data_IF_648449123134
#
_entry.id   IF_648449123134
#
_cell.length_a   1.000
_cell.length_b   1.000
_cell.length_c   1.000
_cell.angle_alpha   90.00
_cell.angle_beta   90.00
_cell.angle_gamma   90.00
#
_symmetry.space_group_name_H-M   'P 1'
#
loop_
_entity.id
_entity.type
_entity.pdbx_description
1 polymer ?
#
# COMPACT_ATOMS: atom_id res chain seq x y z
N UNK A 1 -1.48 -0.60 2.53
CA UNK A 1 -2.38 -1.19 2.51
C UNK A 1 -3.53 -1.32 3.73
N UNK A 2 -2.83 -1.44 5.09
CA UNK A 2 -3.51 -1.47 6.33
C UNK A 2 -2.63 -0.92 7.35
N UNK A 3 -3.42 0.09 8.12
CA UNK A 3 -2.41 0.76 9.42
C UNK A 3 -2.91 0.05 10.31
N UNK A 4 -1.92 -0.65 11.26
CA UNK A 4 -2.83 -1.17 12.24
C UNK A 4 -2.38 -0.33 13.66
N UNK A 5 -1.99 1.05 13.69
CA UNK A 5 -1.71 1.28 14.36
C UNK A 5 -0.65 1.09 16.10
N UNK A 6 -0.59 1.57 16.89
CA UNK A 6 0.24 1.18 18.41
C UNK A 6 -0.47 -0.67 18.55
N UNK A 7 0.80 -1.62 18.34
CA UNK A 7 0.12 -2.52 19.36
C UNK A 7 1.15 -2.78 20.06
N UNK A 8 0.43 -3.88 21.14
CA UNK A 8 1.30 -4.66 21.84
C UNK A 8 1.68 -5.85 21.76
N UNK A 9 2.90 -6.39 22.53
CA UNK A 9 3.92 -7.63 22.09
C UNK A 9 2.55 -8.87 22.14
N UNK A 10 1.47 -9.59 22.45
CA UNK A 10 0.73 -9.56 22.49
C UNK A 10 -0.63 -9.83 21.41
N UNK A 11 -0.44 -8.33 20.78
CA UNK A 11 -1.40 -7.73 19.94
C UNK A 11 -0.69 -8.51 18.55
N UNK A 12 0.52 -7.92 18.54
CA UNK A 12 1.82 -8.05 17.18
C UNK A 12 1.76 -9.34 17.08
N UNK A 13 2.02 -10.15 18.52
CA UNK A 13 2.30 -11.68 18.09
C UNK A 13 0.92 -12.48 17.22
N UNK A 14 -0.32 -11.81 18.19
CA UNK A 14 -1.80 -12.43 17.18
C UNK A 14 -2.21 -12.17 16.23
N UNK A 15 -1.56 -10.62 15.52
CA UNK A 15 -1.53 -10.44 13.95
C UNK A 15 -0.66 -11.20 13.12
N UNK A 16 0.27 -11.24 13.64
CA UNK A 16 1.26 -12.01 12.96
C UNK A 16 1.11 -13.47 12.75
N UNK A 17 0.41 -13.83 13.78
CA UNK A 17 -0.47 -15.15 13.05
C UNK A 17 -1.32 -15.17 12.04
N UNK A 18 -2.33 -14.46 12.79
CA UNK A 18 -3.49 -14.61 12.11
C UNK A 18 -3.00 -14.22 10.04
N UNK A 19 -1.76 -12.85 9.77
CA UNK A 19 -1.32 -12.71 8.45
C UNK A 19 -0.42 -14.47 8.03
N UNK A 20 -0.22 -14.69 8.56
CA UNK A 20 0.68 -16.15 8.39
C UNK A 20 -0.59 -17.53 7.77
N UNK A 21 -1.68 -17.12 7.99
CA UNK A 21 -2.75 -18.26 7.58
C UNK A 21 -3.11 -17.69 6.38
N UNK A 22 -2.66 -16.84 5.89
CA UNK A 22 -3.47 -15.90 4.61
C UNK A 22 -3.09 -16.93 3.72
N UNK A 23 -3.64 -17.46 2.53
CA UNK A 23 -3.38 -18.66 1.39
C UNK A 23 -4.33 -17.60 0.12
N UNK A 24 -3.27 -17.31 -0.65
CA UNK A 24 -3.85 -16.81 -2.23
C UNK A 24 -2.31 -17.06 -2.94
N UNK A 25 -2.72 -16.88 -4.46
CA UNK A 25 -1.74 -17.11 -5.53
C UNK A 25 -1.02 -15.92 -5.67
N UNK A 26 0.16 -15.62 -5.83
CA UNK A 26 0.80 -14.43 -6.15
C UNK A 26 0.05 -13.96 -7.68
N UNK A 27 0.21 -12.62 -7.92
CA UNK A 27 -0.12 -11.66 -8.76
C UNK A 27 0.50 -11.19 -9.54
N UNK A 28 0.52 -10.30 -10.84
CA UNK A 28 0.92 -9.14 -11.17
C UNK A 28 0.52 -7.60 -10.76
N UNK A 29 1.22 -7.04 -10.53
CA UNK A 29 0.68 -5.48 -10.45
C UNK A 29 0.98 -4.67 -11.93
N UNK A 30 0.55 -3.60 -12.03
CA UNK A 30 0.82 -2.32 -12.78
C UNK A 30 0.57 -0.84 -12.32
N UNK A 31 1.27 -0.35 -12.35
CA UNK A 31 1.12 1.67 -11.62
C UNK A 31 1.15 1.93 -13.33
N UNK A 32 -0.05 3.11 -13.07
CA UNK A 32 -0.90 3.87 -13.88
C UNK A 32 -0.89 5.17 -12.97
N UNK A 33 -0.31 6.19 -14.19
CA UNK A 33 -1.13 7.69 -13.90
C UNK A 33 0.14 7.83 -12.53
N UNK A 34 -0.18 9.09 -12.84
CA UNK A 34 0.29 9.86 -11.61
C UNK A 34 -0.26 10.59 -10.83
N UNK A 35 -0.91 10.62 -9.66
CA UNK A 35 -2.16 11.71 -9.09
C UNK A 35 -1.58 12.68 -7.95
N UNK A 36 -2.31 13.32 -7.18
CA UNK A 36 -2.50 13.58 -5.87
C UNK A 36 -3.43 13.95 -4.55
N UNK A 37 -3.16 14.04 -3.41
CA UNK A 37 -3.87 14.22 -2.49
C UNK A 37 -3.64 15.41 -2.05
N UNK A 38 -4.96 16.39 -1.77
CA UNK A 38 -4.67 17.71 -1.80
C UNK A 38 -5.36 18.68 -2.92
N UNK A 39 -5.18 19.99 -2.82
CA UNK A 39 -5.66 20.71 -4.37
C UNK A 39 -5.29 21.83 -3.88
N UNK A 40 -4.04 22.89 -4.57
CA UNK A 40 -3.74 23.92 -4.31
C UNK A 40 -2.98 23.95 -3.39
N UNK A 41 -3.14 24.77 -2.39
CA UNK A 41 -2.32 25.25 -1.22
C UNK A 41 -2.41 24.44 -0.42
N UNK A 42 -2.75 23.21 -0.48
CA UNK A 42 -3.36 21.96 0.16
C UNK A 42 -2.98 20.72 -0.16
N UNK A 43 -1.90 20.89 -1.14
CA UNK A 43 -1.44 19.77 -2.10
C UNK A 43 -0.11 18.75 -1.12
N UNK A 44 -0.69 17.80 -0.67
CA UNK A 44 0.17 17.00 0.43
C UNK A 44 1.38 15.81 -0.08
N UNK A 45 0.07 15.54 -1.16
CA UNK A 45 1.38 13.91 -1.45
C UNK A 45 0.84 13.78 -3.21
N UNK A 46 2.24 13.73 -3.80
CA UNK A 46 2.32 13.09 -4.83
C UNK A 46 2.42 11.63 -4.50
N UNK A 47 1.76 10.52 -5.81
CA UNK A 47 1.29 9.36 -5.79
C UNK A 47 0.95 8.64 -7.55
N UNK A 48 1.99 7.51 -7.33
CA UNK A 48 1.25 6.71 -8.89
C UNK A 48 0.55 5.95 -8.11
N UNK A 49 -0.49 5.72 -9.40
CA UNK A 49 -1.53 4.51 -9.20
C UNK A 49 -1.39 3.22 -9.41
N UNK A 50 -2.19 2.39 -9.35
CA UNK A 50 -2.68 1.09 -9.52
C UNK A 50 -3.37 0.88 -10.06
N UNK A 51 -3.35 0.27 -11.60
CA UNK A 51 -4.31 -0.61 -12.64
C UNK A 51 -5.06 -1.52 -11.58
N UNK A 52 -6.72 -1.22 -11.80
CA UNK A 52 -7.43 -2.43 -11.28
C UNK A 52 -7.11 -3.51 -11.35
N UNK A 53 -6.66 -3.99 -9.76
CA UNK A 53 -6.64 -5.37 -9.64
C UNK A 53 -6.92 -6.44 -8.92
N UNK A 54 -8.20 -7.10 -9.20
CA UNK A 54 -8.84 -7.99 -8.37
C UNK A 54 -8.53 -8.42 -7.47
N UNK A 55 -6.89 -9.28 -7.49
CA UNK A 55 -6.48 -10.04 -6.73
C UNK A 55 -5.38 -9.00 -5.41
N UNK A 56 -5.20 -7.93 -5.77
CA UNK A 56 -4.91 -6.98 -5.43
C UNK A 56 -5.84 -6.58 -4.20
N UNK A 57 -7.06 -6.47 -4.60
CA UNK A 57 -8.24 -6.28 -3.61
C UNK A 57 -8.93 -7.58 -2.76
N UNK A 58 -8.25 -8.56 -2.93
CA UNK A 58 -8.92 -9.83 -2.61
C UNK A 58 -7.80 -10.23 -1.76
N UNK A 59 -6.48 -9.50 -1.85
CA UNK A 59 -5.46 -10.44 -0.74
C UNK A 59 -5.76 -8.96 0.56
N UNK A 60 -6.19 -7.53 -0.21
CA UNK A 60 -6.26 -6.72 1.14
C UNK A 60 -7.70 -6.64 1.99
N UNK A 61 -8.44 -7.61 1.42
CA UNK A 61 -9.77 -8.04 2.54
C UNK A 61 -9.30 -9.22 3.21
N UNK A 62 -8.37 -10.03 2.72
CA UNK A 62 -7.90 -11.29 3.55
C UNK A 62 -7.10 -10.77 4.72
N UNK A 63 -6.36 -9.99 4.31
CA UNK A 63 -5.60 -8.91 5.54
C UNK A 63 -6.40 -8.48 6.41
N UNK A 64 -7.58 -7.72 5.86
CA UNK A 64 -8.46 -7.15 6.62
C UNK A 64 -9.32 -7.87 7.94
N UNK A 65 -10.11 -8.80 7.23
CA UNK A 65 -10.15 -10.37 7.43
C UNK A 65 -9.40 -10.46 8.96
N UNK A 66 -8.29 -11.21 8.49
CA UNK A 66 -6.82 -11.34 9.03
C UNK A 66 -7.13 -10.41 10.35
N UNK A 67 -6.84 -9.09 10.65
CA UNK A 67 -6.47 -8.48 11.49
C UNK A 67 -7.40 -8.13 12.36
N UNK A 68 -9.00 -8.32 12.06
CA UNK A 68 -10.38 -7.85 12.60
C UNK A 68 -10.25 -9.34 13.84
N UNK A 69 -10.23 -10.65 12.74
CA UNK A 69 -10.26 -12.13 13.52
C UNK A 69 -9.02 -11.99 14.91
N UNK A 70 -7.73 -11.56 14.82
CA UNK A 70 -6.44 -10.86 15.42
C UNK A 70 -7.01 -10.17 16.85
N UNK A 71 -8.39 -9.34 16.68
CA UNK A 71 -8.88 -8.49 17.77
C UNK A 71 -8.78 -6.90 17.42
N UNK A 72 -8.10 -6.63 15.85
CA UNK A 72 -8.06 -4.95 15.93
C UNK A 72 -9.77 -4.22 15.44
N UNK A 73 -9.99 -3.17 15.59
CA UNK A 73 -10.94 -2.94 14.52
C UNK A 73 -10.79 -2.67 13.35
N UNK A 74 -12.14 -2.62 12.11
CA UNK A 74 -12.17 -2.63 10.93
C UNK A 74 -11.51 -0.97 10.83
N UNK A 75 -10.92 -1.37 9.57
CA UNK A 75 -10.82 0.11 8.53
C UNK A 75 -11.90 0.69 8.03
N UNK A 76 -12.02 1.77 8.51
CA UNK A 76 -13.66 2.70 8.01
C UNK A 76 -12.93 3.42 6.98
N UNK A 77 -11.80 3.79 6.38
CA UNK A 77 -11.70 4.33 5.27
C UNK A 77 -11.90 3.21 4.27
N UNK A 78 -11.81 3.90 2.76
CA UNK A 78 -12.06 2.98 1.39
C UNK A 78 -10.68 3.02 0.85
N UNK A 79 -10.11 1.49 0.72
CA UNK A 79 -8.89 1.10 0.11
C UNK A 79 -8.74 1.45 -1.31
N UNK A 80 -7.61 2.71 -1.50
CA UNK A 80 -6.84 3.41 -2.91
C UNK A 80 -5.70 2.77 -3.08
N UNK A 81 -5.37 2.09 -3.84
CA UNK A 81 -4.07 1.44 -4.18
C UNK A 81 -3.46 2.56 -4.60
N UNK A 82 -2.51 2.51 -3.97
CA UNK A 82 -0.99 3.91 -5.07
C UNK A 82 -0.07 3.88 -3.91
N UNK A 83 1.09 4.17 -5.42
CA UNK A 83 2.31 4.04 -3.87
C UNK A 83 2.91 5.65 -4.22
N UNK A 84 2.78 5.82 -2.77
CA UNK A 84 3.08 7.48 -2.53
C UNK A 84 4.79 7.75 -2.68
N UNK A 85 5.00 8.80 -3.73
CA UNK A 85 6.52 9.20 -4.24
C UNK A 85 6.82 10.43 -3.95
N UNK A 86 6.19 11.29 -3.55
CA UNK A 86 6.72 12.86 -2.25
C UNK A 86 5.15 12.79 -1.33
N UNK A 87 5.88 13.28 -0.25
CA UNK A 87 5.35 14.32 0.31
C UNK A 87 5.69 15.75 0.75
N UNK A 88 4.41 16.80 0.98
CA UNK A 88 5.37 17.93 0.81
C UNK A 88 4.50 18.72 2.25
N UNK A 89 5.47 19.10 3.15
CA UNK A 89 5.18 19.90 4.66
C UNK A 89 4.60 20.85 4.13
N UNK A 90 4.89 21.84 2.80
CA UNK A 90 3.78 22.84 2.33
C UNK A 90 3.97 22.76 1.32
N UNK A 91 2.84 23.66 0.70
CA UNK A 91 2.68 23.85 -0.82
C UNK A 91 4.52 23.72 -1.46
N UNK A 92 4.26 22.83 -2.31
CA UNK A 92 5.50 23.51 -3.18
C UNK A 92 5.27 23.75 -4.20
N UNK A 93 3.79 24.46 -4.27
CA UNK A 93 3.18 25.45 -5.62
C UNK A 93 3.83 25.17 -6.49
N UNK A 94 2.92 26.07 -7.53
CA UNK A 94 3.32 26.42 -9.14
C UNK A 94 3.32 25.72 -9.98
N UNK A 95 3.51 26.17 -11.67
CA UNK A 95 3.45 25.86 -12.45
C UNK A 95 4.40 24.65 -12.89
N UNK A 96 5.53 24.39 -12.30
CA UNK A 96 6.22 23.16 -12.61
C UNK A 96 5.37 21.99 -12.05
N UNK A 97 4.70 22.33 -11.03
CA UNK A 97 4.00 21.15 -10.48
C UNK A 97 2.97 20.61 -11.00
N UNK A 98 1.99 21.52 -11.97
CA UNK A 98 0.93 21.23 -12.81
C UNK A 98 1.40 20.91 -14.00
N UNK A 99 2.52 21.26 -14.32
CA UNK A 99 3.37 20.85 -15.70
C UNK A 99 3.81 19.49 -15.61
N UNK A 100 4.56 18.90 -14.35
CA UNK A 100 5.25 17.29 -13.95
C UNK A 100 3.41 16.51 -13.84
N UNK A 101 2.98 17.11 -13.77
CA UNK A 101 1.69 16.23 -13.12
C UNK A 101 0.84 16.16 -14.34
N UNK A 102 0.58 17.09 -15.39
CA UNK A 102 0.25 17.05 -16.72
C UNK A 102 1.03 16.18 -17.88
N UNK A 103 2.38 16.09 -17.64
CA UNK A 103 3.36 15.62 -18.28
C UNK A 103 3.07 13.78 -18.34
N UNK A 104 3.09 13.75 -17.05
CA UNK A 104 2.88 12.22 -16.58
C UNK A 104 1.51 11.39 -16.43
N UNK A 105 0.51 12.15 -16.24
CA UNK A 105 -0.96 11.73 -16.26
C UNK A 105 -0.93 10.18 -16.95
N UNK A 106 0.32 10.01 -18.25
CA UNK A 106 -0.11 8.73 -18.56
C UNK A 106 1.16 7.75 -18.59
N UNK A 107 1.52 7.79 -16.87
CA UNK A 107 2.74 7.55 -17.02
C UNK A 107 2.22 5.30 -16.52
N UNK A 108 3.03 4.84 -17.13
CA UNK A 108 2.97 3.44 -16.83
C UNK A 108 4.23 2.76 -16.37
N UNK A 109 4.26 1.97 -15.78
CA UNK A 109 5.51 1.16 -15.03
C UNK A 109 5.47 -0.75 -15.81
N UNK A 110 6.58 -1.09 -16.44
CA UNK A 110 5.72 -2.60 -16.93
C UNK A 110 5.34 -3.45 -15.10
N UNK A 111 4.84 -4.40 -16.02
CA UNK A 111 3.93 -4.97 -14.71
C UNK A 111 4.82 -6.04 -13.82
N UNK A 112 4.72 -6.22 -12.72
CA UNK A 112 5.89 -6.66 -11.67
C UNK A 112 5.02 -7.81 -10.78
N UNK A 113 5.63 -9.15 -10.42
CA UNK A 113 4.91 -9.86 -9.53
C UNK A 113 5.11 -9.56 -8.40
N UNK A 114 4.03 -9.90 -7.67
CA UNK A 114 3.48 -9.85 -6.58
C UNK A 114 3.78 -11.02 -5.92
N UNK A 115 4.73 -11.97 -4.65
CA UNK A 115 4.92 -13.30 -4.74
C UNK A 115 4.78 -12.91 -2.81
N UNK A 116 4.73 -11.82 -2.29
CA UNK A 116 4.86 -11.78 -0.72
C UNK A 116 3.81 -10.58 -0.23
N UNK A 117 3.70 -10.63 0.87
CA UNK A 117 3.54 -8.87 1.21
C UNK A 117 4.76 -8.91 2.90
N UNK A 118 4.24 -8.13 3.82
CA UNK A 118 4.98 -7.40 4.50
C UNK A 118 4.67 -7.00 5.43
N UNK A 119 4.76 -7.24 6.27
CA UNK A 119 4.28 -6.50 7.81
C UNK A 119 5.48 -5.72 8.52
N UNK A 120 5.04 -4.35 8.37
CA UNK A 120 5.94 -3.25 9.05
C UNK A 120 5.98 -2.39 10.13
N UNK A 121 6.75 -2.40 10.87
CA UNK A 121 7.13 -1.22 11.78
C UNK A 121 7.62 -0.04 11.62
N UNK A 122 6.94 1.41 12.23
CA UNK A 122 7.54 2.39 11.86
C UNK A 122 7.65 3.07 12.79
N UNK A 123 9.04 4.38 13.19
CA UNK A 123 9.43 5.21 14.14
C UNK A 123 9.25 6.61 13.27
N UNK A 124 8.72 7.19 13.75
CA UNK A 124 8.87 8.82 13.65
C UNK A 124 10.55 9.29 14.18
N UNK A 125 11.14 9.96 12.97
CA UNK A 125 12.46 10.92 13.31
C UNK A 125 12.20 12.08 12.67
N UNK A 126 13.17 12.87 13.00
CA UNK A 126 13.59 14.25 12.60
C UNK A 126 13.50 14.75 11.29
N UNK A 127 14.08 13.43 10.44
CA UNK A 127 14.10 13.60 9.36
C UNK A 127 12.67 12.74 8.02
N UNK A 128 11.71 12.31 9.24
CA UNK A 128 10.83 11.45 8.40
C UNK A 128 10.05 10.30 9.22
N UNK A 129 9.21 9.68 8.56
CA UNK A 129 9.10 7.97 9.36
C UNK A 129 9.89 7.07 8.53
N UNK A 130 10.55 5.86 9.79
CA UNK A 130 11.70 5.34 9.30
C UNK A 130 10.99 3.64 9.03
N UNK A 131 10.66 3.25 8.16
CA UNK A 131 10.30 1.38 7.98
C UNK A 131 11.09 0.42 8.42
N UNK A 132 10.57 -0.09 8.99
CA UNK A 132 11.30 -1.89 9.42
C UNK A 132 10.45 -2.45 9.25
N UNK A 133 11.25 -3.62 8.21
CA UNK A 133 10.24 -5.23 7.97
C UNK A 133 10.42 -5.83 8.73
N UNK A 134 9.29 -6.53 9.90
CA UNK A 134 9.12 -7.15 10.82
C UNK A 134 9.29 -8.73 10.53
N UNK A 135 8.24 -9.26 9.48
CA UNK A 135 7.81 -10.14 8.58
C UNK A 135 7.05 -10.32 7.37
N UNK A 136 7.89 -11.38 6.59
CA UNK A 136 7.42 -11.26 5.40
C UNK A 136 6.49 -12.74 5.30
N UNK A 137 5.40 -12.96 4.42
CA UNK A 137 4.08 -13.82 4.03
C UNK A 137 4.58 -13.99 2.75
N UNK A 138 4.86 -14.95 2.50
CA UNK A 138 4.57 -15.49 0.90
C UNK A 138 3.42 -16.11 0.41
N UNK A 139 3.22 -15.32 -0.50
CA UNK A 139 1.93 -15.96 -1.42
C UNK A 139 2.18 -17.58 -2.00
N UNK A 140 1.02 -18.13 -2.40
CA UNK A 140 1.29 -19.54 -3.55
C UNK A 140 2.21 -18.97 -4.59
N UNK A 141 2.54 -19.87 -5.42
CA UNK A 141 3.31 -19.80 -6.97
C UNK A 141 2.03 -19.00 -7.84
N UNK A 142 1.83 -18.19 -8.48
CA UNK A 142 0.96 -17.66 -9.39
C UNK A 142 0.43 -18.17 -9.78
N UNK A 143 -1.07 -19.01 -10.64
CA UNK A 143 -1.85 -19.62 -11.00
C UNK A 143 -1.56 -19.43 -12.83
N UNK A 144 -1.04 -20.29 -13.01
CA UNK A 144 -0.40 -20.58 -14.64
C UNK A 144 -1.83 -20.68 -15.37
N UNK A 145 -2.23 -19.56 -16.30
CA UNK A 145 -3.34 -20.03 -17.33
C UNK A 145 -2.73 -21.04 -18.09
N UNK A 146 -3.90 -21.82 -17.92
CA UNK A 146 -3.90 -23.05 -18.64
C UNK A 146 -4.69 -23.31 -20.61
N UNK A 147 -3.62 -22.26 -20.84
CA UNK A 147 -3.72 -22.06 -22.20
C UNK A 147 -4.60 -23.07 -23.29
#
# INVERSE_FOLDING_TARGET
MRFLGELDGGEAADVDAALGQIRMPGFSLELEGISHFGEGRKLRALWAGVRPNPALMRLQAKIEQAVIRAGLPPEKRKFKPHVTLARFKSNPGGAKLQAYLAQNALFRAEPFDVDHFTLYSSFLSSSGAIYRPEASYPLEPAEVDAA
#
